data_IF_479313642617
#
_entry.id   IF_479313642617
#
_cell.length_a   1.000
_cell.length_b   1.000
_cell.length_c   1.000
_cell.angle_alpha   90.00
_cell.angle_beta   90.00
_cell.angle_gamma   90.00
#
_symmetry.space_group_name_H-M   'P 1'
#
loop_
_entity.id
_entity.type
_entity.pdbx_description
1 polymer ?
#
# COMPACT_ATOMS: atom_id res chain seq x y z
N UNK A 1 29.10 -6.35 -11.36
CA UNK A 1 28.89 -4.81 -10.78
C UNK A 1 28.36 -5.03 -9.27
N UNK A 2 29.15 -4.09 -8.34
CA UNK A 2 29.32 -4.02 -7.28
C UNK A 2 28.31 -3.20 -6.75
N UNK A 3 28.23 -3.51 -5.29
CA UNK A 3 27.33 -2.63 -4.19
C UNK A 3 27.63 -1.36 -5.01
N UNK A 4 28.80 -0.30 -5.30
CA UNK A 4 29.34 0.57 -5.69
C UNK A 4 28.28 1.30 -6.89
N UNK A 5 27.84 0.41 -7.65
CA UNK A 5 26.66 1.39 -8.49
C UNK A 5 25.32 1.15 -8.44
N UNK A 6 25.08 0.70 -7.64
CA UNK A 6 23.72 0.64 -6.57
C UNK A 6 23.58 2.29 -6.20
N UNK A 7 24.54 2.31 -5.27
CA UNK A 7 24.73 3.42 -4.33
C UNK A 7 25.23 4.56 -5.10
N UNK A 8 25.93 4.80 -6.37
CA UNK A 8 26.11 5.99 -7.22
C UNK A 8 24.62 6.44 -7.59
N UNK A 9 23.89 5.13 -8.23
CA UNK A 9 22.56 5.70 -8.91
C UNK A 9 21.28 5.99 -7.87
N UNK A 10 21.54 5.96 -6.94
CA UNK A 10 20.58 6.22 -5.52
C UNK A 10 21.17 7.47 -4.80
N UNK A 11 22.41 7.64 -5.06
CA UNK A 11 23.02 9.09 -4.74
C UNK A 11 22.27 10.12 -5.38
N UNK A 12 22.58 9.75 -6.96
CA UNK A 12 22.28 10.78 -8.40
C UNK A 12 20.86 10.75 -8.09
N UNK A 13 20.10 9.70 -8.09
CA UNK A 13 18.54 10.47 -8.00
C UNK A 13 18.31 11.19 -6.55
N UNK A 14 18.74 10.74 -5.77
CA UNK A 14 18.51 11.06 -4.39
C UNK A 14 18.96 13.17 -4.59
N UNK A 15 20.05 13.35 -5.17
CA UNK A 15 20.91 14.61 -5.26
C UNK A 15 20.20 15.24 -6.48
N UNK A 16 19.29 14.79 -7.70
CA UNK A 16 18.83 15.08 -8.49
C UNK A 16 17.34 16.00 -8.04
N UNK A 17 16.66 15.19 -7.03
CA UNK A 17 15.31 15.60 -6.01
C UNK A 17 15.48 16.78 -5.44
N UNK A 18 16.89 16.84 -4.62
CA UNK A 18 17.30 17.91 -3.58
C UNK A 18 17.35 19.60 -4.45
N UNK A 19 17.97 19.09 -5.67
CA UNK A 19 18.53 20.21 -6.09
C UNK A 19 16.82 20.66 -6.91
N UNK A 20 16.13 19.71 -7.48
CA UNK A 20 14.91 20.79 -7.80
C UNK A 20 14.37 21.22 -6.83
N UNK A 21 13.80 20.50 -5.66
CA UNK A 21 13.09 21.70 -4.20
C UNK A 21 14.01 22.23 -3.97
N UNK A 22 14.92 22.50 -4.05
CA UNK A 22 15.87 23.75 -3.88
C UNK A 22 15.74 24.52 -4.98
N UNK A 23 15.30 24.94 -5.96
CA UNK A 23 15.43 26.01 -7.12
C UNK A 23 14.07 26.34 -7.02
N UNK A 24 13.26 25.01 -6.31
CA UNK A 24 11.60 26.01 -6.70
C UNK A 24 10.85 26.16 -5.50
N UNK A 25 11.60 25.85 -3.76
CA UNK A 25 11.03 26.57 -3.29
C UNK A 25 9.41 25.58 -2.89
N UNK A 26 9.59 24.72 -3.94
CA UNK A 26 8.40 23.88 -2.98
C UNK A 26 8.82 21.99 -2.47
N UNK A 27 8.46 22.06 -1.38
CA UNK A 27 8.41 20.29 -0.78
C UNK A 27 7.96 19.56 -1.85
N UNK A 28 8.70 19.20 -2.80
CA UNK A 28 8.00 18.00 -3.89
C UNK A 28 8.43 16.71 -2.96
N UNK A 29 7.64 15.70 -3.27
CA UNK A 29 8.08 14.57 -2.34
C UNK A 29 8.64 13.56 -3.51
N UNK A 30 10.01 13.25 -2.60
CA UNK A 30 10.71 12.04 -3.44
C UNK A 30 10.15 10.96 -3.84
N UNK A 31 10.14 10.41 -5.16
CA UNK A 31 9.23 9.24 -5.84
C UNK A 31 10.37 8.24 -5.77
N UNK A 32 9.84 7.39 -5.47
CA UNK A 32 11.06 5.66 -5.46
C UNK A 32 9.96 5.00 -6.34
N UNK A 33 10.67 4.00 -7.00
CA UNK A 33 10.15 3.00 -7.34
C UNK A 33 10.12 1.99 -6.53
N UNK A 34 9.32 0.60 -7.00
CA UNK A 34 8.96 -0.20 -5.75
C UNK A 34 10.72 -0.84 -5.91
N UNK A 35 11.44 -0.81 -7.06
CA UNK A 35 12.67 -1.18 -7.30
C UNK A 35 13.94 -0.60 -6.24
N UNK A 36 13.75 0.45 -6.46
CA UNK A 36 14.67 1.54 -5.44
C UNK A 36 14.53 1.50 -4.40
N UNK A 37 13.09 1.71 -4.01
CA UNK A 37 12.90 1.36 -2.15
C UNK A 37 12.85 0.35 -1.74
N UNK A 38 13.23 -0.95 -2.56
CA UNK A 38 13.43 -2.18 -1.63
C UNK A 38 14.77 -2.42 -2.09
N UNK A 39 15.76 -1.77 -2.73
CA UNK A 39 17.14 -1.66 -2.87
C UNK A 39 18.01 -0.51 -1.51
N UNK A 40 17.49 0.68 -1.36
CA UNK A 40 17.62 1.26 -0.09
C UNK A 40 16.99 0.44 1.52
N UNK A 41 15.58 -0.11 1.54
CA UNK A 41 15.59 -1.27 2.48
C UNK A 41 16.70 -2.32 2.52
N UNK A 42 17.09 -3.32 1.64
CA UNK A 42 18.17 -4.47 1.98
C UNK A 42 19.72 -3.65 2.24
N UNK A 43 19.44 -2.39 1.59
CA UNK A 43 20.59 -1.64 2.33
C UNK A 43 20.70 -0.70 3.83
N UNK A 44 19.90 -0.80 3.91
CA UNK A 44 20.11 -0.50 5.38
C UNK A 44 19.46 1.04 5.55
N UNK A 45 19.49 2.05 4.06
CA UNK A 45 19.65 3.72 3.90
C UNK A 45 18.28 4.28 4.37
N UNK A 46 18.51 4.76 5.34
CA UNK A 46 16.66 5.73 5.19
C UNK A 46 17.00 7.13 4.58
N UNK A 47 15.72 7.55 3.46
CA UNK A 47 16.01 8.74 3.22
C UNK A 47 15.21 9.69 4.20
N UNK A 48 15.73 10.71 4.52
CA UNK A 48 15.07 11.61 5.05
C UNK A 48 15.45 12.66 4.02
N UNK A 49 13.90 14.01 4.58
CA UNK A 49 13.65 14.78 3.90
C UNK A 49 12.39 15.15 4.27
N UNK A 50 11.47 15.54 2.51
CA UNK A 50 10.60 15.78 2.37
C UNK A 50 9.41 14.54 2.59
N UNK A 51 8.39 14.34 1.85
CA UNK A 51 7.62 13.58 1.85
C UNK A 51 8.17 11.90 1.21
N UNK A 52 8.35 10.86 0.96
CA UNK A 52 8.60 10.23 0.89
C UNK A 52 7.44 9.48 -0.13
N UNK A 53 7.51 8.55 -1.35
CA UNK A 53 6.22 8.16 -1.98
C UNK A 53 6.87 7.17 -2.59
N UNK A 54 6.94 5.56 -2.61
CA UNK A 54 6.77 4.70 -3.49
C UNK A 54 5.27 4.69 -4.42
N UNK A 55 6.12 4.86 -5.84
CA UNK A 55 5.09 5.00 -7.16
C UNK A 55 5.67 4.17 -8.37
N UNK A 56 4.71 3.27 -8.74
CA UNK A 56 4.72 1.73 -9.28
C UNK A 56 3.63 1.37 -10.12
N UNK A 57 3.61 0.86 -10.93
CA UNK A 57 2.65 -0.29 -11.34
C UNK A 57 1.98 -0.71 -10.87
N UNK A 58 0.76 -1.03 -10.72
CA UNK A 58 -0.20 -1.68 -9.88
C UNK A 58 0.65 -3.22 -9.34
N UNK A 59 0.69 -4.04 -10.97
CA UNK A 59 1.38 -5.35 -10.70
C UNK A 59 2.80 -5.61 -9.74
N UNK A 60 3.36 -4.23 -9.64
CA UNK A 60 4.75 -4.44 -9.32
C UNK A 60 4.41 -4.17 -7.16
N UNK A 61 3.45 -3.18 -7.12
CA UNK A 61 3.29 -2.65 -5.43
C UNK A 61 2.65 -4.23 -5.34
N UNK A 62 1.80 -5.24 -5.67
CA UNK A 62 0.85 -6.45 -5.33
C UNK A 62 2.46 -7.23 -5.06
N UNK A 63 3.37 -6.97 -6.27
CA UNK A 63 4.80 -8.20 -5.79
C UNK A 63 5.09 -8.17 -4.51
N UNK A 64 5.10 -6.67 -4.03
CA UNK A 64 6.02 -6.64 -2.33
C UNK A 64 5.41 -7.55 -1.42
N UNK A 65 6.13 -8.13 -0.82
CA UNK A 65 6.34 -8.82 0.11
C UNK A 65 5.56 -8.06 1.75
N UNK A 66 4.64 -8.72 2.97
CA UNK A 66 4.58 -8.18 3.84
C UNK A 66 5.71 -7.54 4.27
N UNK A 67 6.85 -8.26 4.46
CA UNK A 67 8.19 -7.61 5.27
C UNK A 67 8.78 -6.34 4.32
N UNK A 68 8.93 -6.51 2.79
CA UNK A 68 8.70 -5.23 1.95
C UNK A 68 8.04 -4.10 2.60
N UNK A 69 6.45 -4.46 2.72
CA UNK A 69 5.72 -3.58 2.79
C UNK A 69 6.30 -2.44 4.38
N UNK A 70 6.59 -3.41 5.47
CA UNK A 70 7.07 -2.70 6.30
C UNK A 70 8.58 -2.05 6.42
N UNK A 71 9.05 -2.50 5.78
CA UNK A 71 11.04 -1.51 5.47
C UNK A 71 10.29 -0.81 4.81
N UNK A 72 9.74 -0.20 3.88
CA UNK A 72 9.30 1.15 3.44
C UNK A 72 8.92 1.91 4.49
N UNK A 73 7.91 1.77 5.52
CA UNK A 73 8.32 3.11 6.41
C UNK A 73 9.60 3.23 7.06
N UNK A 74 10.30 1.58 7.31
CA UNK A 74 11.92 2.41 7.89
C UNK A 74 12.61 3.11 7.73
N UNK A 75 12.44 3.15 5.84
CA UNK A 75 13.20 3.81 5.28
C UNK A 75 12.65 5.64 4.71
N UNK A 76 11.33 5.54 5.53
CA UNK A 76 11.17 6.75 5.55
C UNK A 76 10.11 7.16 4.58
N UNK A 77 9.40 5.96 4.08
CA UNK A 77 8.06 6.22 3.13
C UNK A 77 6.87 6.35 4.11
N UNK A 78 6.23 7.77 3.21
CA UNK A 78 4.74 8.13 4.15
C UNK A 78 4.22 7.94 3.16
N UNK A 79 3.63 7.24 1.87
CA UNK A 79 3.17 6.70 0.89
C UNK A 79 3.24 5.98 -0.22
N UNK A 80 2.10 5.06 -0.62
CA UNK A 80 2.36 4.34 -2.60
C UNK A 80 1.02 4.86 -2.95
N UNK A 81 1.43 4.97 -4.26
CA UNK A 81 0.84 5.08 -5.65
C UNK A 81 1.50 4.11 -6.61
N UNK A 82 0.12 3.30 -7.43
CA UNK A 82 -0.47 3.11 -8.50
C UNK A 82 -0.30 3.66 -9.58
N UNK A 83 0.31 3.78 -10.52
CA UNK A 83 0.26 4.49 -11.56
C UNK A 83 -0.72 4.08 -12.90
N UNK A 84 -1.59 3.02 -12.81
CA UNK A 84 -2.08 2.54 -13.77
C UNK A 84 -3.31 1.44 -13.33
N UNK A 85 -3.32 1.22 -12.54
CA UNK A 85 -4.41 0.23 -12.36
C UNK A 85 -4.97 -0.11 -11.10
N UNK A 86 -5.96 -0.76 -10.24
CA UNK A 86 -6.77 -1.13 -9.38
C UNK A 86 -5.56 -2.13 -8.83
N UNK A 87 -5.37 -2.09 -7.40
CA UNK A 87 -4.39 -2.84 -6.68
C UNK A 87 -5.34 -3.65 -6.02
N UNK A 88 -4.83 -4.70 -5.96
CA UNK A 88 -5.52 -5.99 -5.59
C UNK A 88 -4.89 -6.94 -4.33
N UNK A 89 -4.66 -6.60 -2.83
CA UNK A 89 -4.30 -7.54 -2.20
C UNK A 89 -4.49 -8.48 -1.22
N UNK A 90 -3.95 -9.37 -0.60
CA UNK A 90 -4.34 -10.14 0.78
C UNK A 90 -4.35 -9.55 1.67
N UNK A 91 -5.60 -10.23 2.86
CA UNK A 91 -5.39 -9.76 3.99
C UNK A 91 -3.69 -9.57 4.43
N UNK A 92 -3.36 -10.13 4.82
CA UNK A 92 -1.66 -10.06 5.30
C UNK A 92 -1.20 -9.16 4.96
N UNK A 93 -0.94 -8.78 3.25
CA UNK A 93 -0.60 -7.47 2.90
C UNK A 93 -1.61 -6.55 3.38
N UNK A 94 -2.44 -6.13 3.38
CA UNK A 94 -3.22 -4.85 3.95
C UNK A 94 -2.72 -4.91 4.81
N UNK A 95 -2.83 -5.88 6.35
CA UNK A 95 -2.35 -5.52 7.15
C UNK A 95 -1.09 -4.99 7.52
N UNK A 96 -0.12 -5.38 6.64
CA UNK A 96 1.33 -4.61 6.38
C UNK A 96 1.16 -3.03 6.06
N UNK A 97 0.32 -3.20 5.31
CA UNK A 97 0.44 -1.59 4.97
C UNK A 97 -0.34 -0.99 5.93
N UNK A 98 -1.29 -1.28 6.63
CA UNK A 98 -1.68 -0.59 8.00
C UNK A 98 -0.68 -0.53 9.05
N UNK A 99 -0.24 -1.23 9.15
CA UNK A 99 0.89 -1.69 10.61
C UNK A 99 2.04 -0.81 10.46
N UNK A 100 1.98 -0.66 8.73
CA UNK A 100 3.45 0.26 8.45
C UNK A 100 2.71 1.99 8.31
N UNK A 101 1.82 2.08 8.77
CA UNK A 101 1.00 3.60 8.51
C UNK A 101 1.46 4.30 7.34
N UNK A 102 1.12 3.50 6.04
CA UNK A 102 1.04 3.79 4.78
C UNK A 102 -0.25 3.41 4.01
N UNK A 103 -0.28 4.38 3.36
CA UNK A 103 -2.02 4.63 2.62
C UNK A 103 -1.67 4.23 1.29
N UNK A 104 -2.35 3.25 0.47
CA UNK A 104 -2.30 3.00 -0.94
C UNK A 104 -3.09 4.06 -1.88
N UNK A 105 -2.49 4.48 -2.97
CA UNK A 105 -3.77 5.17 -3.51
C UNK A 105 -3.43 4.74 -4.87
N UNK A 106 -4.26 4.59 -5.71
CA UNK A 106 -4.35 4.39 -6.99
C UNK A 106 -5.29 5.29 -8.23
N UNK A 107 -5.12 5.61 -9.46
CA UNK A 107 -5.72 6.33 -10.09
C UNK A 107 -6.92 6.67 -10.10
N UNK A 108 -7.70 7.69 -10.35
CA UNK A 108 -9.20 8.00 -10.52
C UNK A 108 -9.90 6.61 -11.40
N UNK A 109 -11.07 6.32 -11.31
CA UNK A 109 -12.30 5.27 -11.38
C UNK A 109 -10.93 3.73 -10.88
N UNK A 110 -9.92 3.80 -10.31
CA UNK A 110 -9.37 2.70 -10.20
C UNK A 110 -10.05 2.23 -8.58
N UNK A 111 -9.43 0.96 -7.79
CA UNK A 111 -9.97 0.51 -6.79
C UNK A 111 -8.48 0.18 -6.21
N UNK A 112 -8.47 0.10 -4.71
CA UNK A 112 -7.95 -1.09 -3.99
C UNK A 112 -8.71 -2.17 -3.43
N UNK A 113 -8.19 -3.43 -3.44
CA UNK A 113 -8.98 -4.00 -3.44
C UNK A 113 -8.24 -5.29 -2.41
N UNK A 114 -8.87 -5.84 -1.29
CA UNK A 114 -8.34 -7.01 -0.49
C UNK A 114 -9.09 -8.03 -0.89
N UNK A 115 -8.66 -8.88 -1.41
CA UNK A 115 -9.39 -10.20 -2.14
C UNK A 115 -8.54 -11.62 -1.24
N UNK A 116 -9.86 -12.12 -0.41
CA UNK A 116 -9.23 -13.44 0.41
C UNK A 116 -10.26 -13.92 0.52
N UNK A 117 -10.36 -15.47 1.25
CA UNK A 117 -11.11 -15.88 1.70
C UNK A 117 -11.64 -15.76 2.97
N UNK A 118 -13.15 -16.01 3.14
CA UNK A 118 -14.32 -15.81 4.04
C UNK A 118 -13.85 -15.81 5.43
N UNK A 119 -13.36 -16.74 5.93
CA UNK A 119 -12.47 -16.96 7.41
C UNK A 119 -11.47 -15.90 7.42
N UNK A 120 -10.53 -15.80 6.52
CA UNK A 120 -9.75 -14.37 6.78
C UNK A 120 -10.31 -13.16 7.38
N UNK A 121 -11.73 -13.25 6.31
CA UNK A 121 -12.23 -11.69 6.52
C UNK A 121 -13.04 -11.81 7.80
N UNK A 122 -13.50 -13.14 8.24
CA UNK A 122 -14.57 -12.96 9.40
C UNK A 122 -13.03 -13.10 10.66
N UNK A 123 -11.69 -12.95 10.23
CA UNK A 123 -10.80 -13.18 11.27
C UNK A 123 -10.05 -11.62 12.09
N UNK A 124 -10.91 -10.70 11.06
CA UNK A 124 -10.10 -9.31 10.89
C UNK A 124 -11.03 -8.60 12.53
N UNK A 125 -10.43 -7.83 13.26
CA UNK A 125 -10.87 -7.36 14.48
C UNK A 125 -11.09 -5.95 13.63
N UNK A 126 -12.42 -5.25 14.92
CA UNK A 126 -12.73 -4.16 14.59
C UNK A 126 -11.60 -3.10 13.95
N UNK A 127 -10.65 -3.01 15.19
CA UNK A 127 -9.41 -2.04 14.80
C UNK A 127 -8.82 -2.20 13.53
N UNK A 128 -8.86 -3.79 13.13
CA UNK A 128 -8.04 -3.71 11.28
C UNK A 128 -9.07 -3.06 10.45
N UNK A 129 -10.64 -3.45 10.88
CA UNK A 129 -11.56 -3.24 10.03
C UNK A 129 -11.59 -1.55 9.51
N UNK A 130 -10.93 -1.04 10.15
CA UNK A 130 -11.09 0.44 10.89
C UNK A 130 -9.73 0.77 9.90
N UNK A 131 -8.35 0.50 10.33
CA UNK A 131 -7.61 0.35 9.45
C UNK A 131 -7.56 0.16 7.78
N UNK A 132 -8.54 -0.35 7.36
CA UNK A 132 -8.92 -0.89 5.82
C UNK A 132 -8.86 0.32 4.97
N UNK A 133 -9.66 1.43 5.94
CA UNK A 133 -9.96 2.74 5.19
C UNK A 133 -8.80 3.56 5.20
N UNK A 134 -8.26 3.66 6.14
CA UNK A 134 -7.10 4.22 6.20
C UNK A 134 -5.83 3.80 5.65
N UNK A 135 -5.53 2.36 5.11
CA UNK A 135 -5.26 2.25 3.92
C UNK A 135 -5.35 2.59 3.07
N UNK A 136 -6.45 3.06 2.65
CA UNK A 136 -6.76 3.02 0.91
C UNK A 136 -7.80 1.72 0.64
N UNK A 137 -8.39 0.78 1.25
CA UNK A 137 -9.19 -0.06 0.58
C UNK A 137 -10.35 0.37 0.62
N UNK A 138 -10.78 0.13 -0.87
CA UNK A 138 -12.54 0.60 -1.18
C UNK A 138 -13.37 -1.05 -0.72
N UNK A 139 -12.81 -2.04 -1.64
CA UNK A 139 -13.34 -3.26 -1.74
C UNK A 139 -13.17 -4.14 -0.90
N UNK A 140 -13.49 -5.29 -0.43
CA UNK A 140 -13.14 -6.23 0.21
C UNK A 140 -13.88 -7.25 -0.99
N UNK A 141 -13.39 -8.05 -1.22
CA UNK A 141 -13.63 -9.22 -2.46
C UNK A 141 -13.41 -10.49 -1.56
N UNK A 142 -14.67 -11.47 -1.02
CA UNK A 142 -14.36 -13.15 -0.61
C UNK A 142 -14.44 -13.41 -1.72
N UNK A 143 -13.57 -14.45 -1.64
CA UNK A 143 -13.06 -15.44 -3.23
C UNK A 143 -13.94 -16.66 -2.98
N UNK A 144 -14.36 -17.49 -1.88
CA UNK A 144 -14.91 -18.82 -1.73
C UNK A 144 -16.45 -19.00 -1.33
N UNK A 145 -17.00 -17.75 -1.03
CA UNK A 145 -18.13 -17.73 0.54
C UNK A 145 -18.93 -17.04 0.02
N UNK A 146 -20.22 -16.95 0.62
CA UNK A 146 -21.30 -15.72 1.08
C UNK A 146 -20.69 -15.25 2.13
N UNK A 147 -20.59 -14.11 2.10
CA UNK A 147 -20.33 -13.39 3.35
C UNK A 147 -21.28 -13.09 4.20
N UNK A 148 -21.65 -13.60 5.13
CA UNK A 148 -22.42 -12.90 6.94
C UNK A 148 -21.87 -12.22 7.50
N UNK A 149 -22.52 -10.88 7.95
CA UNK A 149 -21.97 -10.05 8.74
C UNK A 149 -22.74 -10.05 9.96
N UNK A 150 -22.36 -10.00 11.24
CA UNK A 150 -23.19 -9.30 12.01
C UNK A 150 -23.56 -7.47 12.34
N UNK A 151 -24.50 -6.93 12.81
CA UNK A 151 -24.50 -5.80 12.31
C UNK A 151 -23.65 -5.09 12.78
N UNK A 152 -22.64 -5.11 13.82
CA UNK A 152 -21.65 -4.39 14.40
C UNK A 152 -20.15 -4.57 13.55
N UNK A 153 -20.19 -5.77 12.93
CA UNK A 153 -19.37 -5.71 12.01
C UNK A 153 -19.86 -5.31 10.40
N UNK A 154 -20.94 -5.11 9.77
CA UNK A 154 -21.17 -4.26 9.18
C UNK A 154 -21.19 -2.65 9.24
N UNK A 155 -21.76 -1.84 10.54
CA UNK A 155 -21.10 -0.63 10.60
C UNK A 155 -19.95 -0.72 10.75
N UNK A 156 -19.09 -1.55 11.05
CA UNK A 156 -17.12 -0.91 10.93
C UNK A 156 -16.91 -1.05 9.60
N UNK A 157 -17.48 -2.03 8.93
CA UNK A 157 -17.30 -2.00 7.44
C UNK A 157 -17.91 -0.69 6.75
N UNK A 158 -19.12 -0.15 7.17
CA UNK A 158 -19.73 0.99 6.30
C UNK A 158 -18.61 2.33 6.95
N UNK A 159 -18.65 2.52 8.20
CA UNK A 159 -17.45 3.53 9.07
C UNK A 159 -16.33 3.67 8.28
N UNK A 160 -15.32 2.32 7.90
CA UNK A 160 -14.27 1.85 7.01
C UNK A 160 -14.32 2.83 5.54
N UNK A 161 -15.93 2.80 5.17
CA UNK A 161 -16.08 3.64 3.62
C UNK A 161 -15.69 1.92 2.89
N UNK A 162 -15.89 0.75 3.18
CA UNK A 162 -15.30 -0.47 2.61
C UNK A 162 -16.61 -1.23 2.02
N UNK A 163 -16.35 -1.43 0.76
CA UNK A 163 -17.64 -2.49 0.57
C UNK A 163 -17.13 -3.77 -0.13
N UNK A 164 -18.09 -4.40 -0.35
CA UNK A 164 -18.13 -5.79 -0.99
C UNK A 164 -18.41 -6.34 -1.95
N UNK A 165 -17.96 -7.67 -2.43
CA UNK A 165 -17.72 -8.25 -3.22
C UNK A 165 -18.21 -9.64 -2.84
N UNK A 166 -18.56 -10.44 -3.62
CA UNK A 166 -18.68 -12.03 -3.16
C UNK A 166 -18.82 -12.87 -4.71
N UNK A 167 -18.31 -14.22 -4.89
CA UNK A 167 -19.03 -14.81 -6.15
C UNK A 167 -19.76 -15.12 -6.64
N UNK A 168 -20.00 -15.18 -8.02
CA UNK A 168 -21.31 -15.26 -8.51
C UNK A 168 -22.32 -16.15 -8.04
N UNK A 169 -23.34 -15.79 -7.38
CA UNK A 169 -24.38 -16.55 -6.95
C UNK A 169 -23.86 -17.07 -5.02
N UNK A 170 -23.57 -16.01 -5.01
CA UNK A 170 -23.20 -15.81 -3.39
C UNK A 170 -23.98 -14.51 -2.65
N UNK A 171 -23.84 -14.57 -1.74
CA UNK A 171 -24.50 -13.44 -0.82
C UNK A 171 -24.18 -12.22 -0.09
N UNK A 172 -23.87 -11.41 0.16
CA UNK A 172 -23.82 -10.57 1.48
C UNK A 172 -24.89 -10.23 2.15
N UNK A 173 -25.02 -10.43 3.66
CA UNK A 173 -26.16 -10.54 3.78
C UNK A 173 -25.89 -10.19 5.44
#
# INVERSE_FOLDING_TARGET
PGEDGVYASVAAALASSQADDAILGATSPIVLTVALATALEAAGVVVSGSSVIVQDTAVKLQGLTASQIAGLAFIGVTGVSATDNSVTLTIAKTLAFENAGLSLQVPAGKSVIVSDTLARVNALTSAQIAGLGQAGITIVNVTDNSLVLTAARAAAFQAAGVGFTVPSGRTVT
#
